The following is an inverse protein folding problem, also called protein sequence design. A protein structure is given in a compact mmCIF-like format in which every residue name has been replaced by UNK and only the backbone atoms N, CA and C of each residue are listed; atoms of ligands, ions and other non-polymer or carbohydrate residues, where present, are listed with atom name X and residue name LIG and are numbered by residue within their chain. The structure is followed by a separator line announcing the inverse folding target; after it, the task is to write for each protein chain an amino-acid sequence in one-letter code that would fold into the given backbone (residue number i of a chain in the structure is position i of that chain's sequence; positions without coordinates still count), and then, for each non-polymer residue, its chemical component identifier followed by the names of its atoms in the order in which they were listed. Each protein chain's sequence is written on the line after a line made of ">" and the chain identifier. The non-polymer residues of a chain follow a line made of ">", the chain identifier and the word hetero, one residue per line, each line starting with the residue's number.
data_IF_161578488344
#
_entry.id   IF_161578488344
#
_cell.length_a   1.000
_cell.length_b   1.000
_cell.length_c   1.000
_cell.angle_alpha   90.00
_cell.angle_beta   90.00
_cell.angle_gamma   90.00
#
_symmetry.space_group_name_H-M   'P 1'
#
loop_
_entity.id
_entity.type
_entity.pdbx_description
1 polymer ?
#
# COMPACT_ATOMS: atom_id res chain seq x y z
N UNK A 1 15.04 3.45 3.93
CA UNK A 1 14.61 2.45 3.64
C UNK A 1 14.43 1.05 4.52
N UNK A 2 13.78 0.30 4.83
CA UNK A 2 13.75 -0.62 5.59
C UNK A 2 13.62 -2.05 4.14
N UNK A 3 14.47 -2.85 3.52
CA UNK A 3 14.21 -3.54 2.77
C UNK A 3 13.62 -4.80 2.85
N UNK A 4 12.50 -4.53 3.70
CA UNK A 4 12.19 -6.13 3.85
C UNK A 4 11.57 -6.56 2.76
N UNK A 5 11.34 -6.07 1.19
CA UNK A 5 10.54 -6.55 0.47
C UNK A 5 9.73 -6.71 -0.07
N UNK A 6 8.70 -5.78 1.42
CA UNK A 6 7.21 -6.02 1.82
C UNK A 6 6.95 -4.61 1.14
N UNK A 7 5.11 -4.56 0.76
CA UNK A 7 4.66 -3.02 0.83
C UNK A 7 4.50 -2.81 2.54
N UNK A 8 5.20 -1.78 2.60
CA UNK A 8 4.96 -0.86 4.21
C UNK A 8 3.62 -0.42 4.38
N UNK A 9 3.17 -1.18 5.64
CA UNK A 9 2.22 -0.62 6.29
C UNK A 9 1.62 0.56 6.91
N UNK A 10 0.78 1.39 6.22
CA UNK A 10 0.73 2.90 7.33
C UNK A 10 0.22 2.73 9.03
N UNK A 11 0.98 3.94 9.56
CA UNK A 11 -0.43 3.96 10.88
C UNK A 11 -1.63 3.14 10.71
N UNK A 12 -2.83 3.18 9.97
CA UNK A 12 -3.69 2.67 9.76
C UNK A 12 -4.08 1.65 9.32
N UNK A 13 -2.94 0.86 9.41
CA UNK A 13 -2.63 -0.65 9.31
C UNK A 13 -3.41 -1.19 7.94
N UNK A 14 -3.45 -0.13 6.77
CA UNK A 14 -3.49 0.08 5.20
C UNK A 14 -2.64 0.45 4.90
N UNK A 15 -2.67 0.14 3.69
CA UNK A 15 -1.62 1.41 2.21
C UNK A 15 -2.24 1.45 1.31
N UNK A 16 -2.51 2.59 0.77
CA UNK A 16 -3.27 3.50 -0.12
C UNK A 16 -2.57 3.68 -1.67
N UNK A 17 -2.98 3.28 -2.64
CA UNK A 17 -2.05 3.04 -3.99
C UNK A 17 -3.35 3.03 -5.26
N UNK A 18 -2.21 4.16 -6.05
CA UNK A 18 -3.11 4.28 -7.00
C UNK A 18 -2.73 3.45 -8.20
N UNK A 19 -3.71 2.66 -8.58
CA UNK A 19 -3.99 1.86 -9.88
C UNK A 19 -4.57 2.34 -11.21
N UNK A 20 -4.51 2.22 -12.25
CA UNK A 20 -2.83 1.74 -12.73
C UNK A 20 -2.25 3.32 -11.68
N UNK A 21 -0.72 2.92 -11.78
CA UNK A 21 0.10 3.57 -11.40
C UNK A 21 0.27 5.11 -12.14
N UNK A 22 0.24 6.58 -11.28
CA UNK A 22 -0.22 7.68 -11.72
C UNK A 22 0.53 8.51 -11.11
N UNK A 23 1.94 8.73 -11.03
CA UNK A 23 2.73 9.77 -10.40
C UNK A 23 2.23 11.06 -10.38
N UNK A 24 1.36 11.75 -11.37
CA UNK A 24 0.36 13.25 -11.30
C UNK A 24 -0.03 13.00 -10.49
N UNK A 25 -0.94 11.90 -9.93
CA UNK A 25 -1.88 11.86 -8.92
C UNK A 25 -1.26 12.03 -7.19
N UNK A 26 -0.17 11.30 -7.10
CA UNK A 26 0.32 11.25 -6.09
C UNK A 26 1.01 12.78 -5.56
N UNK A 27 2.03 12.99 -7.22
CA UNK A 27 2.88 14.36 -6.52
C UNK A 27 1.81 15.44 -6.03
N UNK A 28 0.74 15.79 -7.14
CA UNK A 28 -0.10 17.17 -6.63
C UNK A 28 -0.88 16.96 -4.93
N UNK A 29 -0.28 16.30 -4.36
CA UNK A 29 -0.81 15.87 -2.93
C UNK A 29 0.31 15.46 -2.14
N UNK A 30 1.54 15.45 -2.72
CA UNK A 30 2.63 14.95 -1.63
C UNK A 30 3.55 16.10 -0.94
N UNK A 31 3.51 16.03 0.64
CA UNK A 31 4.16 16.87 0.45
C UNK A 31 5.93 17.12 0.17
N UNK A 32 6.36 18.32 0.32
CA UNK A 32 7.96 18.58 -0.20
C UNK A 32 8.84 17.56 0.41
N UNK A 33 9.89 16.50 0.31
CA UNK A 33 10.59 15.56 0.30
C UNK A 33 9.77 14.03 0.67
N UNK A 34 8.44 14.12 0.25
CA UNK A 34 7.93 13.15 -0.13
C UNK A 34 8.62 12.20 -1.31
N UNK A 35 8.46 10.84 -1.22
CA UNK A 35 9.44 9.78 -2.29
C UNK A 35 8.49 9.18 -3.05
N UNK A 36 7.85 9.47 -4.19
CA UNK A 36 7.01 8.51 -5.07
C UNK A 36 7.68 7.22 -5.41
N UNK A 37 7.02 6.05 -4.96
CA UNK A 37 7.35 4.93 -5.23
C UNK A 37 6.34 4.19 -6.26
N UNK A 38 7.04 2.96 -6.98
CA UNK A 38 6.38 1.96 -7.89
C UNK A 38 6.80 0.65 -7.89
N UNK A 39 5.46 -0.09 -7.61
CA UNK A 39 6.44 -1.80 -7.46
C UNK A 39 4.72 -2.41 -7.50
N UNK A 40 4.93 -3.66 -7.80
CA UNK A 40 4.57 -4.97 -8.37
C UNK A 40 3.96 -5.37 -7.11
N UNK A 41 2.78 -5.61 -6.82
CA UNK A 41 1.74 -6.84 -5.93
C UNK A 41 0.76 -7.63 -6.68
N UNK A 42 0.72 -8.74 -6.39
CA UNK A 42 -0.54 -9.95 -6.54
C UNK A 42 -1.67 -8.67 -7.08
N UNK A 43 -2.45 -9.01 -7.64
CA UNK A 43 -3.27 -8.79 -7.89
C UNK A 43 -4.86 -8.63 -6.55
N UNK A 44 -4.50 -10.10 -6.30
CA UNK A 44 -5.35 -10.35 -5.00
C UNK A 44 -5.55 -9.79 -3.53
N UNK A 45 -4.28 -8.70 -3.64
CA UNK A 45 -3.80 -8.33 -2.30
C UNK A 45 -4.30 -6.66 -2.56
N UNK A 46 -5.14 -6.14 -3.51
CA UNK A 46 -5.68 -5.32 -3.70
C UNK A 46 -7.02 -5.28 -3.40
N UNK A 47 -7.54 -3.74 -2.87
CA UNK A 47 -9.18 -4.11 -2.59
C UNK A 47 -9.45 -2.21 -3.44
N UNK A 48 -10.06 -2.31 -4.01
CA UNK A 48 -10.31 -1.36 -4.81
C UNK A 48 -11.32 -0.43 -3.75
N UNK A 49 -11.56 0.93 -3.83
CA UNK A 49 -11.11 1.98 -2.70
C UNK A 49 -12.56 3.09 -3.47
N UNK A 50 -11.84 3.17 -4.86
CA UNK A 50 -12.42 4.14 -5.91
C UNK A 50 -12.06 4.65 -7.06
N UNK A 51 -12.07 4.92 -8.15
CA UNK A 51 -11.18 5.26 -9.27
C UNK A 51 -10.52 5.82 -9.10
N UNK A 52 -9.10 4.47 -10.15
CA UNK A 52 -7.68 5.27 -10.05
C UNK A 52 -6.99 4.68 -8.49
N UNK A 53 -8.02 4.12 -7.64
CA UNK A 53 -7.19 3.86 -6.30
C UNK A 53 -7.62 2.50 -5.39
N UNK A 54 -6.84 2.13 -4.96
CA UNK A 54 -6.63 0.69 -4.52
C UNK A 54 -6.38 0.52 -3.01
N UNK A 55 -6.56 -0.08 -1.72
CA UNK A 55 -6.17 -0.36 -0.77
C UNK A 55 -5.31 -1.96 -0.61
N UNK A 56 -4.16 -1.95 0.29
CA UNK A 56 -3.69 -3.06 0.79
C UNK A 56 -4.12 -3.06 2.32
N UNK A 57 -4.63 -4.58 2.90
CA UNK A 57 -5.26 -4.47 4.14
C UNK A 57 -4.06 -5.33 4.44
N UNK A 58 -3.66 -4.43 5.83
CA UNK A 58 -2.73 -5.00 6.66
C UNK A 58 -3.19 -5.81 8.02
N UNK A 59 -2.25 -6.24 8.54
CA UNK A 59 -2.36 -6.80 10.24
C UNK A 59 -2.79 -6.40 10.83
N UNK A 60 -2.15 -5.07 11.19
CA UNK A 60 -3.37 -4.12 12.41
C UNK A 60 -3.83 -3.39 11.68
N UNK A 61 -4.40 -3.34 10.65
CA UNK A 61 -5.87 -2.67 10.36
C UNK A 61 -7.12 -2.85 10.92
N UNK A 62 -8.34 -1.88 10.46
CA UNK A 62 -9.42 -3.05 11.59
C UNK A 62 -10.17 -4.06 11.20
N UNK A 63 -9.95 -4.37 9.46
CA UNK A 63 -10.43 -5.77 9.10
C UNK A 63 -9.35 -6.48 9.67
N UNK A 64 -7.83 -6.38 9.66
CA UNK A 64 -7.15 -7.62 10.31
C UNK A 64 -7.40 -7.44 12.22
N UNK A 65 -7.26 -6.76 12.51
CA UNK A 65 -7.99 -7.30 13.96
C UNK A 65 -9.70 -7.71 14.26
N UNK A 66 -10.22 -7.44 13.35
CA UNK A 66 -11.18 -8.02 13.26
C UNK A 66 -11.37 -9.93 12.58
N UNK A 67 -10.44 -10.12 11.95
CA UNK A 67 -10.15 -11.18 11.39
C UNK A 67 -9.78 -11.83 12.28
N UNK A 68 -8.47 -11.72 13.25
CA UNK A 68 -8.00 -11.87 14.36
C UNK A 68 -8.77 -12.38 15.32
N UNK A 69 -9.43 -11.47 15.92
CA UNK A 69 -10.63 -11.83 16.56
C UNK A 69 -11.68 -13.02 16.39
N UNK A 70 -12.61 -12.83 15.27
CA UNK A 70 -12.97 -14.14 14.57
C UNK A 70 -12.54 -15.49 14.40
N UNK A 71 -10.60 -15.65 14.56
CA UNK A 71 -9.95 -16.64 14.46
C UNK A 71 -10.26 -17.02 12.76
N UNK A 72 -10.13 -15.87 12.14
CA UNK A 72 -10.06 -15.90 10.77
C UNK A 72 -8.32 -15.78 10.13
N UNK A 73 -7.80 -16.20 8.90
CA UNK A 73 -6.84 -15.63 8.17
C UNK A 73 -6.70 -14.20 8.25
N UNK A 74 -5.46 -13.66 9.13
CA UNK A 74 -5.25 -12.17 9.22
C UNK A 74 -4.52 -11.52 7.62
N UNK A 75 -4.98 -10.96 7.21
CA UNK A 75 -4.28 -10.01 6.39
C UNK A 75 -2.55 -9.78 6.52
N UNK A 76 -1.87 -9.89 5.35
CA UNK A 76 -0.61 -9.75 5.62
C UNK A 76 -0.33 -8.91 4.56
N UNK A 77 1.32 -8.06 4.73
CA UNK A 77 1.22 -7.15 3.59
C UNK A 77 2.19 -8.66 2.67
N UNK A 78 1.61 -7.75 1.45
CA UNK A 78 2.41 -8.63 0.34
C UNK A 78 3.84 -7.86 0.31
N UNK A 79 4.19 -9.00 -0.37
CA UNK A 79 5.87 -8.57 -1.24
C UNK A 79 5.53 -7.58 -2.46
N UNK A 80 7.12 -6.83 -2.38
CA UNK A 80 6.44 -5.47 -3.35
C UNK A 80 7.72 -6.03 -4.32
N UNK A 81 7.17 -6.30 -5.65
CA UNK A 81 8.75 -6.26 -6.42
C UNK A 81 8.47 -5.52 -7.74
N UNK A 82 9.59 -5.25 -8.75
CA UNK A 82 10.20 -3.96 -9.34
C UNK A 82 9.97 -2.83 -8.55
N UNK A 83 11.05 -2.89 -7.35
CA UNK A 83 10.34 -1.27 -6.86
C UNK A 83 10.94 -0.40 -7.65
N UNK A 84 10.32 0.72 -8.07
CA UNK A 84 11.05 1.76 -8.77
C UNK A 84 10.89 3.13 -7.73
N UNK A 85 11.70 3.88 -7.18
CA UNK A 85 11.56 5.54 -6.96
C UNK A 85 12.13 6.48 -7.57
N UNK A 86 11.42 7.45 -7.56
CA UNK A 86 11.62 8.53 -7.86
C UNK A 86 11.11 9.84 -6.47
N UNK A 87 12.22 10.60 -6.15
CA UNK A 87 12.40 11.66 -5.60
C UNK A 87 11.24 12.97 -6.33
N UNK A 88 10.56 13.59 -5.21
CA UNK A 88 9.40 14.95 -5.75
C UNK A 88 9.90 15.68 -5.30
N UNK A 89 11.12 16.70 -6.38
CA UNK A 89 11.18 17.72 -5.94
C UNK A 89 10.95 18.89 -5.38
#
# INVERSE_FOLDING_TARGET
>A
MNVSGKVQESFSGTTHVAVPANPSAFVNQARPGSVYVEFNVPTSSLKETSQGWSKIIGPNSLEGRLALRKGQSVPQMPNATEIMSQAIK
#
